data_IF_949750408685
#
_entry.id   IF_949750408685
#
_cell.length_a   1.000
_cell.length_b   1.000
_cell.length_c   1.000
_cell.angle_alpha   90.00
_cell.angle_beta   90.00
_cell.angle_gamma   90.00
#
_symmetry.space_group_name_H-M   'P 1'
#
loop_
_entity.id
_entity.type
_entity.pdbx_description
1 polymer ?
#
# COMPACT_ATOMS: atom_id res chain seq x y z
N UNK A 1 7.61 -10.92 -8.33
CA UNK A 1 8.30 -9.64 -8.15
C UNK A 1 8.74 -8.54 -7.36
N UNK A 2 8.94 -7.53 -6.94
CA UNK A 2 9.07 -6.56 -6.29
C UNK A 2 9.01 -5.19 -6.84
N UNK A 3 7.72 -5.25 -6.97
CA UNK A 3 7.03 -3.32 -7.68
C UNK A 3 6.99 -2.54 -6.31
N UNK A 4 7.29 -1.37 -7.27
CA UNK A 4 7.14 -0.03 -6.59
C UNK A 4 6.64 1.40 -7.10
N UNK A 5 5.81 1.93 -6.31
CA UNK A 5 5.28 3.51 -6.81
C UNK A 5 5.45 3.95 -6.01
N UNK A 6 5.25 5.75 -6.28
CA UNK A 6 5.03 6.65 -5.37
C UNK A 6 3.52 7.03 -5.54
N UNK A 7 2.90 7.47 -4.33
CA UNK A 7 1.41 7.75 -4.40
C UNK A 7 1.38 9.25 -4.80
N UNK A 8 0.54 9.29 -5.27
CA UNK A 8 0.37 10.78 -5.84
C UNK A 8 0.05 12.05 -4.48
N UNK A 9 -0.24 13.08 -5.16
CA UNK A 9 -0.23 14.21 -4.00
C UNK A 9 -2.19 14.00 -3.30
N UNK A 10 -2.46 13.79 -3.70
CA UNK A 10 -3.98 13.75 -2.69
C UNK A 10 -3.96 11.43 -2.31
N UNK A 11 -2.92 10.84 -2.45
CA UNK A 11 -2.60 9.61 -1.79
C UNK A 11 -3.04 8.25 -2.86
N UNK A 12 -3.40 8.59 -4.11
CA UNK A 12 -3.67 7.68 -5.15
C UNK A 12 -2.44 6.96 -5.84
N UNK A 13 -2.05 5.91 -6.03
CA UNK A 13 -1.05 5.19 -6.13
C UNK A 13 -2.16 3.72 -7.41
N UNK A 14 -1.36 3.43 -8.35
CA UNK A 14 -1.21 2.07 -8.92
C UNK A 14 -0.16 1.29 -9.02
N UNK A 15 -1.13 -0.21 -9.92
CA UNK A 15 0.29 -0.84 -10.18
C UNK A 15 -0.57 -1.32 -11.30
N UNK A 16 0.02 -1.81 -12.42
CA UNK A 16 -0.38 -2.51 -13.95
C UNK A 16 0.61 -3.54 -13.81
N UNK A 17 -0.23 -4.57 -15.19
CA UNK A 17 0.67 -5.53 -15.70
C UNK A 17 1.25 -6.26 -14.52
N UNK A 18 0.14 -6.67 -14.06
CA UNK A 18 -0.04 -8.21 -12.73
C UNK A 18 -0.27 -9.26 -13.39
N UNK A 19 0.64 -10.11 -12.72
CA UNK A 19 -0.15 -11.43 -13.02
C UNK A 19 -1.10 -11.93 -11.80
N UNK A 20 -2.07 -12.72 -11.75
CA UNK A 20 -3.04 -13.54 -11.36
C UNK A 20 -2.23 -14.29 -9.67
N UNK A 21 -1.88 -13.26 -9.08
CA UNK A 21 -1.29 -13.52 -7.71
C UNK A 21 -2.27 -13.26 -6.72
N UNK A 22 -1.62 -13.66 -4.84
CA UNK A 22 -1.94 -13.18 -4.16
C UNK A 22 -0.48 -11.88 -3.75
N UNK A 23 -1.03 -10.29 -3.62
CA UNK A 23 -0.14 -9.95 -3.47
C UNK A 23 -0.34 -9.20 -1.89
N UNK A 24 1.11 -9.19 -1.48
CA UNK A 24 1.14 -8.25 -0.30
C UNK A 24 1.69 -6.46 -0.47
N UNK A 25 0.56 -5.65 -0.38
CA UNK A 25 0.78 -4.39 -0.26
C UNK A 25 1.13 -3.68 0.81
N UNK A 26 2.75 -2.85 0.89
CA UNK A 26 2.74 -2.00 2.35
C UNK A 26 3.33 -1.05 1.87
N UNK A 27 2.18 0.06 2.44
CA UNK A 27 2.43 1.44 2.04
C UNK A 27 3.36 1.85 3.38
N UNK A 28 4.52 3.22 2.73
CA UNK A 28 4.70 3.57 3.81
C UNK A 28 5.12 4.92 3.70
N UNK A 29 4.61 5.50 4.55
CA UNK A 29 4.96 7.48 4.84
C UNK A 29 5.69 7.92 5.96
N UNK A 30 6.54 8.68 5.97
CA UNK A 30 7.18 9.69 7.27
C UNK A 30 6.48 9.96 8.17
N UNK A 31 6.59 9.75 9.33
CA UNK A 31 5.57 9.89 10.30
C UNK A 31 3.94 9.12 10.54
N UNK A 32 3.91 8.07 9.93
CA UNK A 32 3.01 7.15 9.98
C UNK A 32 3.80 5.76 10.24
N UNK A 33 2.75 4.76 10.99
CA UNK A 33 2.88 3.40 10.83
C UNK A 33 2.78 3.03 9.78
N UNK A 34 3.34 1.80 9.03
CA UNK A 34 3.23 0.87 8.11
C UNK A 34 1.79 0.26 7.89
N UNK A 35 1.36 1.10 6.24
CA UNK A 35 0.06 0.43 6.11
C UNK A 35 0.34 -1.23 5.80
N UNK A 36 -0.57 -2.15 5.68
CA UNK A 36 -0.49 -3.35 5.15
C UNK A 36 -1.94 -4.12 4.50
N UNK A 37 -1.48 -4.63 3.80
CA UNK A 37 -2.82 -5.29 2.72
C UNK A 37 -2.68 -6.62 2.14
N UNK A 38 -3.36 -7.17 2.07
CA UNK A 38 -3.54 -8.19 1.31
C UNK A 38 -4.55 -8.26 -0.23
N UNK A 39 -4.26 -8.22 -1.34
CA UNK A 39 -5.24 -8.51 -2.14
C UNK A 39 -5.16 -9.76 -2.83
N UNK A 40 -5.72 -10.32 -3.22
CA UNK A 40 -5.70 -11.59 -4.71
C UNK A 40 -6.29 -10.93 -5.49
N UNK A 41 -5.76 -11.09 -6.91
CA UNK A 41 -5.56 -10.75 -8.11
C UNK A 41 -6.25 -11.64 -8.94
N UNK A 42 -7.27 -11.87 -9.42
CA UNK A 42 -7.62 -12.96 -10.62
C UNK A 42 -7.59 -12.59 -11.66
N UNK A 43 -7.64 -13.63 -12.90
CA UNK A 43 -7.08 -13.16 -14.13
C UNK A 43 -8.32 -12.51 -14.79
N UNK A 44 -7.63 -11.07 -15.50
CA UNK A 44 -8.68 -10.04 -16.33
C UNK A 44 -9.47 -9.32 -14.84
N UNK A 45 -8.97 -9.17 -13.67
CA UNK A 45 -9.80 -8.58 -12.80
C UNK A 45 -8.72 -7.27 -12.23
N UNK A 46 -9.10 -5.73 -12.24
CA UNK A 46 -8.51 -4.69 -11.29
C UNK A 46 -9.40 -4.55 -9.29
N UNK A 47 -8.93 -4.91 -9.26
CA UNK A 47 -9.10 -4.26 -7.42
C UNK A 47 -8.47 -3.29 -6.84
N UNK A 48 -9.50 -2.29 -6.55
CA UNK A 48 -9.84 -1.20 -6.09
C UNK A 48 -9.82 -1.00 -4.58
N UNK A 49 -7.96 -0.56 -3.70
CA UNK A 49 -8.23 -1.18 -2.37
C UNK A 49 -7.84 0.76 -1.55
N UNK A 50 -8.51 0.64 -0.37
CA UNK A 50 -8.00 1.74 0.43
C UNK A 50 -7.25 1.08 1.77
N UNK A 51 -5.81 2.13 1.89
CA UNK A 51 -4.89 2.15 2.73
C UNK A 51 -4.79 2.89 4.09
N UNK A 52 -5.64 2.84 5.13
CA UNK A 52 -5.46 3.84 6.06
C UNK A 52 -4.53 3.66 7.14
N UNK A 53 -3.79 4.65 7.20
CA UNK A 53 -2.33 4.78 8.09
C UNK A 53 -2.54 5.37 9.25
N UNK A 54 -2.02 4.86 9.92
CA UNK A 54 -1.92 5.16 11.56
C UNK A 54 -1.18 6.35 11.60
N UNK A 55 -1.14 7.58 12.38
CA UNK A 55 0.26 8.57 12.45
C UNK A 55 1.09 7.57 13.50
N UNK A 56 2.32 7.97 13.10
CA UNK A 56 3.22 7.50 14.33
C UNK A 56 3.11 8.51 15.45
N UNK A 57 2.50 7.84 16.35
CA UNK A 57 2.91 9.12 17.72
C UNK A 57 4.69 9.00 18.20
N UNK A 58 5.15 10.50 18.09
CA UNK A 58 6.34 10.39 18.82
C UNK A 58 6.73 10.15 19.85
N UNK A 59 7.11 8.39 20.59
CA UNK A 59 7.23 8.57 21.75
C UNK A 59 7.88 9.67 22.29
N UNK A 60 7.81 10.08 23.82
CA UNK A 60 8.28 11.06 24.42
C UNK A 60 9.32 10.74 25.11
N UNK A 61 10.36 10.79 25.13
CA UNK A 61 11.85 10.47 25.34
C UNK A 61 10.93 10.87 27.24
N UNK A 62 11.46 9.56 27.85
CA UNK A 62 11.08 9.60 29.20
C UNK A 62 12.13 10.63 29.85
#
# INVERSE_FOLDING_TARGET
MRKKTLSGTEGSFEFTDLETDTYKITAKKRGYRKGRQTVMLEEGEDEEIRIEMKKQLKHKPI
#
